data_IF_713580854362
#
_entry.id   IF_713580854362
#
_cell.length_a   1.000
_cell.length_b   1.000
_cell.length_c   1.000
_cell.angle_alpha   90.00
_cell.angle_beta   90.00
_cell.angle_gamma   90.00
#
_symmetry.space_group_name_H-M   'P 1'
#
loop_
_entity.id
_entity.type
_entity.pdbx_description
1 polymer ?
#
# COMPACT_ATOMS: atom_id res chain seq x y z
N UNK A 1 5.11 -15.51 -5.30
CA UNK A 1 5.78 -15.82 -4.14
C UNK A 1 5.79 -15.43 -2.97
N UNK A 2 4.59 -15.87 -1.90
CA UNK A 2 5.20 -15.12 -0.68
C UNK A 2 5.71 -16.19 0.38
N UNK A 3 7.14 -15.63 0.33
CA UNK A 3 7.96 -15.98 1.05
C UNK A 3 7.70 -15.09 2.58
N UNK A 4 7.61 -16.15 3.60
CA UNK A 4 7.66 -15.25 5.08
C UNK A 4 9.15 -14.65 5.08
N UNK A 5 9.64 -13.51 5.59
CA UNK A 5 11.09 -13.59 5.82
C UNK A 5 11.59 -14.20 6.86
N UNK A 6 12.61 -14.65 6.43
CA UNK A 6 13.28 -15.27 8.14
C UNK A 6 14.11 -14.72 8.79
N UNK A 7 14.18 -15.22 10.12
CA UNK A 7 14.81 -14.35 11.20
C UNK A 7 16.34 -13.72 10.40
N UNK A 8 17.22 -15.23 9.70
CA UNK A 8 18.88 -14.98 9.59
C UNK A 8 18.71 -14.39 8.21
N UNK A 9 17.65 -13.82 7.48
CA UNK A 9 18.03 -12.80 6.37
C UNK A 9 18.63 -11.78 6.74
N UNK A 10 19.29 -11.65 5.71
CA UNK A 10 20.25 -10.22 5.79
C UNK A 10 19.38 -9.41 5.86
N UNK A 11 19.71 -7.94 6.02
CA UNK A 11 18.96 -6.64 5.93
C UNK A 11 19.13 -5.96 4.40
N UNK A 12 20.25 -6.59 3.67
CA UNK A 12 20.32 -6.14 2.44
C UNK A 12 19.39 -7.42 1.63
N UNK A 13 19.04 -8.51 2.08
CA UNK A 13 18.36 -9.06 0.97
C UNK A 13 16.73 -9.01 1.56
N UNK A 14 16.08 -8.14 2.29
CA UNK A 14 14.87 -7.33 2.66
C UNK A 14 14.40 -6.94 0.94
N UNK A 15 13.32 -7.08 0.60
CA UNK A 15 13.00 -6.82 -0.72
C UNK A 15 12.67 -5.67 -0.60
N UNK A 16 12.99 -4.50 -1.87
CA UNK A 16 13.37 -2.65 -1.59
C UNK A 16 11.93 -2.53 -0.84
N UNK A 17 10.92 -2.92 -1.80
CA UNK A 17 9.55 -2.21 -1.45
C UNK A 17 8.77 -2.67 -0.33
N UNK A 18 9.42 -3.68 0.90
CA UNK A 18 8.88 -3.66 2.52
C UNK A 18 9.52 -2.78 2.84
N UNK A 19 10.81 -2.63 2.61
CA UNK A 19 11.88 -1.70 3.19
C UNK A 19 11.58 -0.31 2.89
N UNK A 20 10.92 0.58 2.12
CA UNK A 20 10.33 1.44 1.73
C UNK A 20 9.27 1.81 2.47
N UNK A 21 8.29 0.41 2.56
CA UNK A 21 7.11 0.87 2.85
C UNK A 21 7.59 0.77 5.01
N UNK A 22 8.83 0.11 5.76
CA UNK A 22 9.51 0.25 6.74
C UNK A 22 9.67 1.44 7.26
N UNK A 23 10.85 2.10 5.72
CA UNK A 23 11.28 3.56 5.89
C UNK A 23 10.60 4.51 6.62
N UNK A 24 9.22 4.60 5.33
CA UNK A 24 7.85 5.35 5.61
C UNK A 24 7.41 5.38 6.31
N UNK A 25 7.17 4.52 7.11
CA UNK A 25 6.05 4.05 8.99
C UNK A 25 7.23 4.96 9.77
N UNK A 26 8.67 4.22 10.06
CA UNK A 26 9.30 4.93 11.20
C UNK A 26 9.62 6.46 10.70
N UNK A 27 9.47 7.09 9.42
CA UNK A 27 10.15 8.19 9.00
C UNK A 27 8.84 9.36 9.93
N UNK A 28 7.55 8.46 9.42
CA UNK A 28 6.12 9.53 10.18
C UNK A 28 6.15 9.73 11.27
N UNK A 29 6.82 9.16 11.87
CA UNK A 29 6.64 9.40 13.45
C UNK A 29 5.17 8.59 14.41
N UNK A 30 4.31 8.35 13.26
CA UNK A 30 2.98 8.44 13.67
C UNK A 30 2.50 7.36 15.33
N UNK A 31 3.83 6.91 15.33
CA UNK A 31 3.34 6.22 16.73
C UNK A 31 4.11 6.56 18.15
N UNK A 32 4.72 7.71 17.70
CA UNK A 32 5.72 8.41 18.83
C UNK A 32 6.69 7.88 19.00
N UNK A 33 7.51 6.92 17.98
CA UNK A 33 8.78 5.97 18.22
C UNK A 33 9.52 6.00 16.83
N UNK A 34 9.65 7.47 17.11
CA UNK A 34 10.25 7.67 15.42
C UNK A 34 11.46 7.60 14.94
N UNK A 35 12.17 7.73 14.07
CA UNK A 35 13.35 7.20 13.48
C UNK A 35 14.21 7.44 14.65
N UNK A 36 14.73 8.90 15.39
CA UNK A 36 15.60 8.94 16.47
C UNK A 36 15.66 7.92 17.21
N UNK A 37 14.84 7.67 17.86
CA UNK A 37 15.04 6.24 19.28
C UNK A 37 15.58 5.08 18.50
N UNK A 38 14.77 4.95 16.78
CA UNK A 38 15.45 3.45 16.23
C UNK A 38 17.04 3.83 16.11
N UNK A 39 17.28 4.73 16.11
CA UNK A 39 18.82 5.12 15.63
C UNK A 39 19.54 5.29 17.07
N UNK A 40 18.83 5.69 18.64
CA UNK A 40 19.88 5.47 19.46
C UNK A 40 19.85 3.82 20.10
N UNK A 41 19.29 3.31 19.27
CA UNK A 41 19.19 1.30 19.48
C UNK A 41 20.50 1.12 19.00
N UNK A 42 20.43 1.16 17.55
CA UNK A 42 21.10 0.89 16.34
C UNK A 42 22.33 1.25 16.20
N UNK A 43 22.51 2.78 16.12
CA UNK A 43 24.15 3.34 16.53
C UNK A 43 24.79 3.41 17.37
N UNK A 44 25.78 3.24 17.47
CA UNK A 44 27.12 3.28 18.50
C UNK A 44 27.46 4.28 19.34
N UNK A 45 26.98 5.43 18.38
CA UNK A 45 26.90 6.68 19.27
C UNK A 45 25.99 8.03 18.90
N UNK A 46 26.17 8.79 19.68
CA UNK A 46 25.73 9.93 19.23
C UNK A 46 25.50 11.10 18.17
N UNK A 47 26.70 10.78 17.64
CA UNK A 47 27.72 11.91 16.68
C UNK A 47 27.25 11.04 15.50
N UNK A 48 26.31 10.16 15.49
CA UNK A 48 26.48 9.49 14.40
C UNK A 48 24.93 9.88 14.06
N UNK A 49 24.32 9.63 14.98
CA UNK A 49 22.68 10.40 15.26
C UNK A 49 22.79 11.62 14.74
N UNK A 50 23.26 12.49 14.94
CA UNK A 50 23.30 13.90 14.37
C UNK A 50 23.64 13.91 12.82
N UNK A 51 24.76 13.15 12.68
CA UNK A 51 25.04 12.75 11.37
C UNK A 51 23.33 12.22 10.30
N UNK A 52 22.75 11.39 10.68
CA UNK A 52 21.39 11.37 10.17
C UNK A 52 20.28 12.60 10.28
N UNK A 53 20.61 13.17 11.46
CA UNK A 53 19.83 14.69 11.52
C UNK A 53 20.22 15.35 9.95
N UNK A 54 21.29 15.58 9.66
CA UNK A 54 21.76 16.14 8.67
C UNK A 54 21.23 15.86 7.09
N UNK A 55 20.68 14.51 7.13
CA UNK A 55 20.39 13.86 6.15
C UNK A 55 17.93 13.97 6.28
N UNK A 56 17.42 14.32 7.26
CA UNK A 56 16.65 14.96 7.17
C UNK A 56 16.28 16.46 6.93
N UNK A 57 17.57 17.58 6.83
CA UNK A 57 17.58 18.59 6.71
C UNK A 57 17.60 18.70 4.84
N UNK A 58 18.54 17.88 4.40
CA UNK A 58 18.76 17.33 2.79
C UNK A 58 17.67 16.88 2.19
N UNK A 59 15.94 16.90 3.47
CA UNK A 59 14.70 16.22 2.50
C UNK A 59 15.09 14.81 2.12
N UNK A 60 15.98 13.65 2.85
CA UNK A 60 16.05 12.50 2.17
C UNK A 60 15.51 11.51 3.91
N UNK A 61 15.50 10.12 3.23
CA UNK A 61 14.26 9.03 4.41
C UNK A 61 15.90 9.30 5.72
N UNK A 62 15.44 9.68 6.57
CA UNK A 62 16.78 8.97 7.70
C UNK A 62 16.61 7.57 8.16
N UNK A 63 15.32 6.91 8.42
CA UNK A 63 15.15 5.83 8.64
C UNK A 63 16.09 4.88 7.49
N UNK A 64 16.10 5.37 5.97
CA UNK A 64 16.47 4.48 4.78
C UNK A 64 18.42 4.45 5.37
N UNK A 65 18.79 5.91 5.30
CA UNK A 65 20.02 5.83 5.92
C UNK A 65 21.12 4.64 6.93
N UNK A 66 19.80 4.89 7.81
CA UNK A 66 20.20 3.84 9.17
C UNK A 66 19.75 2.84 8.67
N UNK A 67 18.54 2.31 7.72
CA UNK A 67 19.53 0.67 7.25
C UNK A 67 20.22 0.42 6.21
N UNK A 68 20.42 1.47 5.34
CA UNK A 68 21.44 1.35 4.67
C UNK A 68 22.92 0.41 5.56
N UNK A 69 23.14 2.02 6.63
CA UNK A 69 24.68 1.70 7.37
C UNK A 69 24.34 0.32 8.45
N UNK A 70 23.50 -0.08 8.58
CA UNK A 70 23.43 -1.08 9.63
C UNK A 70 23.42 -2.39 8.68
N UNK A 71 22.84 -2.13 7.55
CA UNK A 71 22.96 -3.46 6.49
C UNK A 71 24.05 -4.11 5.95
N UNK A 72 24.83 -2.94 6.09
CA UNK A 72 26.40 -2.64 5.79
C UNK A 72 27.26 -3.98 7.10
N UNK A 73 26.65 -3.99 8.03
CA UNK A 73 27.50 -4.49 9.32
C UNK A 73 26.64 -5.96 9.52
N UNK A 74 26.39 -6.52 8.36
CA UNK A 74 25.80 -8.01 8.05
C UNK A 74 24.71 -8.32 8.86
N UNK A 75 23.74 -7.18 9.32
CA UNK A 75 22.55 -7.14 10.10
C UNK A 75 21.67 -7.90 9.78
N UNK A 76 21.19 -8.62 10.79
CA UNK A 76 19.88 -9.89 9.94
C UNK A 76 18.16 -8.73 10.10
N UNK A 77 17.32 -9.29 9.89
CA UNK A 77 16.07 -9.19 10.22
C UNK A 77 15.60 -9.39 11.17
N UNK A 78 16.66 -10.55 12.22
CA UNK A 78 16.19 -10.84 13.51
C UNK A 78 16.43 -9.63 14.44
N UNK A 79 17.75 -9.13 14.05
CA UNK A 79 18.61 -8.24 14.63
C UNK A 79 17.07 -6.63 14.89
N UNK A 80 16.77 -6.84 13.44
CA UNK A 80 16.32 -5.67 13.75
C UNK A 80 14.31 -5.90 14.52
N UNK A 81 13.62 -7.36 14.11
CA UNK A 81 12.78 -7.43 14.89
C UNK A 81 13.36 -7.33 16.58
N UNK A 82 14.11 -7.90 16.54
CA UNK A 82 14.43 -7.48 18.73
C UNK A 82 14.54 -5.80 19.05
N UNK A 83 15.39 -5.01 18.07
CA UNK A 83 14.91 -3.53 18.08
C UNK A 83 13.94 -3.18 18.31
N UNK A 84 13.08 -3.33 17.54
CA UNK A 84 11.61 -3.39 17.38
C UNK A 84 10.92 -3.77 18.50
N UNK A 85 10.93 -4.58 18.81
CA UNK A 85 10.38 -5.58 19.87
C UNK A 85 10.39 -4.45 21.33
N UNK A 86 12.03 -4.33 21.57
CA UNK A 86 12.97 -2.91 22.72
C UNK A 86 11.90 -1.80 22.95
N UNK A 87 11.59 -1.33 21.19
CA UNK A 87 11.10 -0.58 21.34
C UNK A 87 9.37 -0.66 21.44
N UNK A 88 8.83 -1.45 21.42
CA UNK A 88 7.32 -1.66 21.52
C UNK A 88 6.85 -1.01 20.24
N UNK A 89 7.40 -1.32 18.86
CA UNK A 89 6.88 -0.97 17.55
C UNK A 89 6.16 -2.17 17.08
N UNK A 90 5.33 -2.28 17.64
CA UNK A 90 4.39 -3.83 17.09
C UNK A 90 3.72 -3.58 15.50
N UNK A 91 3.20 -2.18 15.25
CA UNK A 91 3.23 -1.98 13.56
C UNK A 91 4.36 -2.35 12.75
N UNK A 92 5.48 -2.04 13.38
CA UNK A 92 6.69 -2.01 12.34
C UNK A 92 7.36 -3.27 12.41
N UNK A 93 6.95 -3.97 13.21
CA UNK A 93 7.62 -5.24 13.31
C UNK A 93 6.15 -6.49 12.50
N UNK A 94 5.15 -6.18 12.38
CA UNK A 94 3.55 -6.77 11.82
C UNK A 94 4.25 -6.75 10.10
N UNK A 95 4.79 -5.54 9.72
CA UNK A 95 5.62 -5.61 8.31
C UNK A 95 5.71 -6.80 7.95
N UNK A 96 7.25 -6.86 8.56
CA UNK A 96 7.82 -8.42 8.55
C UNK A 96 7.63 -9.71 8.93
N UNK A 97 5.86 -9.61 9.33
CA UNK A 97 5.83 -10.77 9.53
C UNK A 97 4.49 -11.01 8.55
N UNK A 98 3.45 -10.37 8.51
CA UNK A 98 2.84 -9.92 7.10
C UNK A 98 2.81 -10.08 5.61
N UNK A 99 3.76 -10.29 5.26
CA UNK A 99 4.09 -10.27 3.85
C UNK A 99 3.64 -11.94 3.19
N UNK A 100 2.62 -12.64 4.34
CA UNK A 100 1.75 -13.82 4.15
C UNK A 100 0.76 -13.29 3.37
N UNK A 101 0.00 -11.97 3.75
CA UNK A 101 -1.21 -11.68 2.92
C UNK A 101 -1.36 -10.54 1.89
N UNK A 102 -0.33 -10.07 1.80
CA UNK A 102 -0.33 -8.93 0.24
C UNK A 102 0.23 -9.43 -0.95
N UNK A 103 -0.34 -10.48 -1.51
CA UNK A 103 -0.65 -10.95 -2.84
C UNK A 103 -2.45 -10.37 -3.06
N UNK A 104 -2.84 -9.84 -3.83
CA UNK A 104 -3.86 -9.95 -4.47
C UNK A 104 -5.22 -8.65 -3.69
N UNK A 105 -4.78 -7.70 -3.75
CA UNK A 105 -5.34 -5.87 -3.95
C UNK A 105 -6.23 -5.80 -5.40
N UNK A 106 -5.85 -6.47 -6.16
CA UNK A 106 -5.90 -5.92 -7.57
C UNK A 106 -7.03 -6.86 -8.05
N UNK A 107 -7.73 -7.39 -7.22
CA UNK A 107 -9.40 -8.46 -7.35
C UNK A 107 -10.65 -8.47 -6.75
N UNK A 108 -10.56 -6.95 -6.33
CA UNK A 108 -11.96 -6.23 -5.73
C UNK A 108 -12.64 -5.11 -6.83
N UNK A 109 -12.40 -5.71 -8.24
CA UNK A 109 -13.34 -4.78 -9.44
C UNK A 109 -14.65 -5.65 -9.84
N UNK A 110 -14.54 -6.98 -9.51
CA UNK A 110 -15.54 -8.02 -9.97
C UNK A 110 -17.15 -8.57 -9.71
N UNK A 111 -17.21 -7.48 -8.24
CA UNK A 111 -18.16 -7.95 -7.27
C UNK A 111 -19.33 -6.57 -7.77
N UNK A 112 -19.34 -6.24 -9.22
CA UNK A 112 -21.22 -5.44 -9.64
C UNK A 112 -21.34 -6.54 -10.58
N UNK A 113 -21.98 -7.74 -9.88
CA UNK A 113 -22.78 -8.20 -11.37
C UNK A 113 -24.38 -7.43 -11.49
N UNK A 114 -25.03 -7.54 -12.76
CA UNK A 114 -26.19 -7.48 -13.26
C UNK A 114 -26.84 -8.75 -12.82
N UNK A 115 -27.41 -9.56 -12.05
CA UNK A 115 -28.47 -10.47 -12.28
C UNK A 115 -29.19 -10.31 -13.06
N UNK A 116 -29.47 -11.47 -13.69
CA UNK A 116 -29.74 -12.05 -15.22
C UNK A 116 -31.65 -11.47 -14.61
N UNK A 117 -32.74 -10.74 -14.78
CA UNK A 117 -34.21 -11.42 -14.38
C UNK A 117 -34.69 -12.56 -15.39
N UNK A 118 -35.40 -13.05 -14.30
CA UNK A 118 -35.90 -14.65 -15.28
C UNK A 118 -37.58 -14.24 -15.75
N UNK A 119 -37.66 -14.73 -17.01
CA UNK A 119 -38.67 -14.97 -17.92
C UNK A 119 -40.11 -14.94 -16.98
N UNK A 120 -41.08 -13.32 -18.13
CA UNK A 120 -42.93 -13.22 -17.41
C UNK A 120 -43.57 -13.90 -19.10
N UNK A 121 -43.44 -14.59 -18.55
CA UNK A 121 -44.66 -15.25 -19.79
C UNK A 121 -45.97 -14.60 -19.91
N UNK A 122 -45.90 -13.61 -20.85
CA UNK A 122 -47.47 -13.08 -21.52
C UNK A 122 -47.89 -13.89 -22.80
N UNK A 123 -49.30 -13.92 -22.76
CA UNK A 123 -50.25 -14.57 -23.68
C UNK A 123 -50.51 -13.97 -24.91
N UNK A 124 -50.57 -14.57 -25.81
CA UNK A 124 -51.23 -14.31 -27.02
C UNK A 124 -52.37 -13.05 -26.70
N UNK A 125 -52.91 -12.63 -28.01
CA UNK A 125 -53.75 -12.22 -28.83
C UNK A 125 -53.25 -11.39 -29.47
N UNK A 126 -53.44 -12.05 -31.06
CA UNK A 126 -54.13 -11.91 -32.71
C UNK A 126 -54.44 -10.53 -32.61
N UNK A 127 -54.53 -10.46 -34.21
CA UNK A 127 -54.81 -9.10 -35.47
C UNK A 127 -54.19 -7.64 -34.99
N UNK A 128 -53.73 -7.28 -36.33
CA UNK A 128 -54.05 -7.12 -37.26
C UNK A 128 -54.22 -5.65 -38.29
N UNK A 129 -53.67 -5.21 -39.32
CA UNK A 129 -54.31 -3.88 -39.80
C UNK A 129 -54.49 -2.35 -39.38
N UNK A 130 -54.15 -1.54 -39.35
CA UNK A 130 -53.71 -0.74 -40.61
C UNK A 130 -53.22 0.22 -40.72
N UNK A 131 -52.26 0.78 -41.77
CA UNK A 131 -51.70 1.87 -42.37
C UNK A 131 -51.19 3.01 -41.80
N UNK A 132 -49.86 3.23 -42.79
CA UNK A 132 -49.59 4.72 -43.29
C UNK A 132 -50.08 6.01 -42.59
N UNK A 133 -49.33 7.21 -41.98
CA UNK A 133 -49.20 8.43 -42.95
C UNK A 133 -48.36 9.23 -41.96
N UNK A 134 -47.14 9.93 -42.75
CA UNK A 134 -46.54 11.12 -42.89
C UNK A 134 -45.96 12.14 -41.57
N UNK A 135 -44.43 12.41 -41.09
CA UNK A 135 -44.41 13.95 -40.83
C UNK A 135 -44.16 14.44 -39.98
N UNK A 136 -43.45 14.60 -39.27
CA UNK A 136 -42.85 15.77 -39.18
C UNK A 136 -41.47 15.49 -37.73
N UNK A 137 -40.32 16.39 -38.84
CA UNK A 137 -39.33 16.61 -37.50
C UNK A 137 -39.86 18.55 -37.36
N UNK A 138 -39.00 18.85 -36.33
CA UNK A 138 -37.78 20.41 -36.34
C UNK A 138 -37.44 20.14 -35.26
N UNK A 139 -35.78 20.10 -35.89
CA UNK A 139 -34.92 20.61 -35.45
C UNK A 139 -34.97 22.34 -34.57
N UNK A 140 -34.10 22.91 -34.06
CA UNK A 140 -33.27 23.24 -33.18
C UNK A 140 -33.43 24.57 -32.05
N UNK A 141 -33.37 24.20 -31.24
CA UNK A 141 -32.92 25.92 -30.45
C UNK A 141 -31.77 25.08 -29.36
N UNK A 142 -30.16 25.31 -29.23
CA UNK A 142 -29.43 26.68 -29.59
C UNK A 142 -30.34 27.60 -28.36
N UNK A 143 -29.89 28.14 -27.16
CA UNK A 143 -29.07 28.96 -27.36
C UNK A 143 -28.67 29.02 -25.50
N UNK A 144 -27.61 29.06 -25.08
CA UNK A 144 -27.47 30.42 -24.04
C UNK A 144 -27.50 29.85 -22.62
N UNK A 145 -26.64 29.35 -21.40
CA UNK A 145 -25.77 30.33 -20.75
C UNK A 145 -24.57 29.53 -20.17
#
# INVERSE_FOLDING_TARGET
MSGKIDTPTLLFDVPPVLMESFCRLIDSGVDGLGWRALATHILPSQLEVRCTEMYVAAGKSPTQELMWLWAQQNKTVGDLLKVLDEMGHTRARSLFQSQAVHVNHTAILTIISPTKPQSIKRQHIVTGLTRRVDNRCPDPCASFY
#
